data_IF_766750968527
#
_entry.id   IF_766750968527
#
_cell.length_a   1.000
_cell.length_b   1.000
_cell.length_c   1.000
_cell.angle_alpha   90.00
_cell.angle_beta   90.00
_cell.angle_gamma   90.00
#
_symmetry.space_group_name_H-M   'P 1'
#
loop_
_entity.id
_entity.type
_entity.pdbx_description
1 polymer ?
#
# COMPACT_ATOMS: atom_id res chain seq x y z
N UNK A 1 -3.97 22.81 21.27
CA UNK A 1 -3.65 21.15 20.89
C UNK A 1 -2.78 20.86 21.24
N UNK A 2 -3.45 20.24 22.83
CA UNK A 2 -3.00 19.49 23.80
C UNK A 2 -1.92 18.26 23.54
N UNK A 3 -0.77 18.34 23.53
CA UNK A 3 0.45 17.01 23.53
C UNK A 3 0.09 15.94 24.65
N UNK A 4 -0.81 15.02 24.50
CA UNK A 4 -0.76 13.96 25.20
C UNK A 4 0.41 13.50 25.41
N UNK A 5 1.18 13.95 25.88
CA UNK A 5 2.61 13.31 26.58
C UNK A 5 2.63 12.14 27.77
N UNK A 6 2.24 10.96 27.57
CA UNK A 6 2.22 9.74 27.85
C UNK A 6 3.19 10.11 29.03
N UNK A 7 3.40 10.01 30.28
CA UNK A 7 4.48 9.78 31.27
C UNK A 7 5.41 8.56 30.61
N UNK A 8 6.64 8.47 29.82
CA UNK A 8 7.90 7.89 29.38
C UNK A 8 7.96 6.67 30.55
N UNK A 9 7.55 5.56 30.46
CA UNK A 9 8.46 4.89 31.41
C UNK A 9 9.69 5.05 31.23
N UNK A 10 11.05 4.91 31.61
CA UNK A 10 12.21 5.28 31.93
C UNK A 10 12.98 4.11 30.73
N UNK A 11 12.71 4.36 30.10
CA UNK A 11 13.09 3.26 28.76
C UNK A 11 14.49 3.85 28.50
N UNK A 12 15.58 3.04 28.28
CA UNK A 12 16.56 3.39 27.94
C UNK A 12 16.79 4.24 26.48
N UNK A 13 17.53 5.33 27.13
CA UNK A 13 18.26 5.81 25.69
C UNK A 13 19.22 4.66 24.87
N UNK A 14 18.74 4.39 23.03
CA UNK A 14 19.76 3.80 23.08
C UNK A 14 21.08 4.50 22.26
N UNK A 15 22.20 3.45 22.40
CA UNK A 15 23.62 4.11 22.20
C UNK A 15 23.49 4.09 20.62
N UNK A 16 24.13 5.04 19.79
CA UNK A 16 24.29 4.44 18.45
C UNK A 16 25.25 3.50 18.01
N UNK A 17 26.02 3.00 18.68
CA UNK A 17 27.03 1.66 19.15
C UNK A 17 25.93 0.51 18.80
N UNK A 18 25.07 0.65 18.88
CA UNK A 18 23.78 -0.68 18.55
C UNK A 18 23.22 -0.08 17.94
N UNK A 19 23.57 0.56 16.83
CA UNK A 19 23.00 0.42 15.78
C UNK A 19 23.91 -0.42 14.40
N UNK A 20 23.07 -1.17 13.52
CA UNK A 20 24.38 -1.95 12.50
C UNK A 20 24.74 -0.51 11.13
N UNK A 21 26.07 -0.62 11.28
CA UNK A 21 27.36 0.04 10.76
C UNK A 21 26.51 0.35 9.15
N UNK A 22 25.89 -0.17 8.64
CA UNK A 22 24.58 0.16 7.40
C UNK A 22 23.95 1.26 7.66
N UNK A 23 22.95 1.14 8.88
CA UNK A 23 22.22 2.16 9.55
C UNK A 23 22.74 3.69 9.54
N UNK A 24 21.44 4.40 8.87
CA UNK A 24 21.80 6.00 8.68
C UNK A 24 20.30 6.79 9.79
N UNK A 25 21.27 7.63 10.88
CA UNK A 25 20.39 8.33 10.89
C UNK A 25 20.67 10.02 10.96
N UNK A 26 19.82 10.82 10.85
CA UNK A 26 19.71 12.32 11.45
C UNK A 26 19.72 12.71 12.22
N UNK A 27 20.29 14.13 12.46
CA UNK A 27 20.34 15.11 13.51
C UNK A 27 19.64 15.09 14.61
N UNK A 28 19.58 14.55 15.68
CA UNK A 28 18.31 14.64 16.97
C UNK A 28 17.36 13.83 16.97
N UNK A 29 17.80 12.59 16.28
CA UNK A 29 17.30 10.96 16.36
C UNK A 29 17.19 10.59 17.83
N UNK A 30 16.02 10.43 18.23
CA UNK A 30 16.22 9.40 19.60
C UNK A 30 15.38 8.09 19.58
N UNK A 31 15.91 7.02 19.70
CA UNK A 31 15.39 5.61 20.23
C UNK A 31 15.63 5.31 21.96
N UNK A 32 14.33 5.10 22.45
CA UNK A 32 13.94 4.66 23.99
C UNK A 32 13.41 3.29 23.27
N UNK A 33 14.13 2.75 23.76
CA UNK A 33 13.90 0.65 23.39
C UNK A 33 14.33 0.01 24.74
N UNK A 34 13.60 -1.31 25.02
CA UNK A 34 13.78 -2.15 26.22
C UNK A 34 14.61 -3.22 24.81
N UNK A 35 13.67 -3.62 23.99
CA UNK A 35 14.85 -4.26 23.22
C UNK A 35 15.01 -3.71 21.89
N UNK A 36 15.75 -4.03 20.63
CA UNK A 36 15.68 -2.88 19.79
C UNK A 36 16.14 -4.22 18.75
N UNK A 37 16.07 -4.14 17.46
CA UNK A 37 16.77 -5.06 16.46
C UNK A 37 16.44 -4.17 15.09
N UNK A 38 17.44 -3.71 14.43
CA UNK A 38 17.13 -3.15 13.60
C UNK A 38 18.17 -3.32 12.38
N UNK A 39 17.41 -3.51 11.08
CA UNK A 39 18.13 -4.74 9.90
C UNK A 39 19.07 -3.09 9.05
N UNK A 40 19.27 -4.02 8.33
CA UNK A 40 20.57 -3.57 7.67
C UNK A 40 20.22 -1.99 6.09
N UNK A 41 20.93 -1.06 5.97
CA UNK A 41 20.49 0.10 5.47
C UNK A 41 19.38 0.62 5.43
N UNK A 42 18.71 1.09 7.25
CA UNK A 42 18.05 1.35 7.73
C UNK A 42 17.88 2.51 7.51
N UNK A 43 17.54 4.06 7.29
CA UNK A 43 17.57 5.19 7.04
C UNK A 43 16.46 5.73 8.45
N UNK A 44 16.74 6.65 9.08
CA UNK A 44 15.66 7.47 10.09
C UNK A 44 16.49 9.06 9.88
N UNK A 45 14.91 9.62 9.28
CA UNK A 45 15.09 10.93 9.01
C UNK A 45 15.37 11.80 10.61
N UNK A 46 16.10 13.22 10.38
CA UNK A 46 16.53 14.20 11.63
C UNK A 46 15.13 14.36 12.42
N UNK A 47 15.35 14.81 13.81
CA UNK A 47 14.50 15.16 14.71
C UNK A 47 13.04 13.42 15.20
N UNK A 48 13.19 12.65 14.41
CA UNK A 48 12.29 11.43 14.24
C UNK A 48 12.71 10.83 16.09
N UNK A 49 11.57 10.45 16.77
CA UNK A 49 11.68 9.88 18.04
C UNK A 49 10.65 8.46 17.93
N UNK A 50 11.75 7.69 18.35
CA UNK A 50 11.35 6.11 18.60
C UNK A 50 10.99 5.73 20.03
N UNK A 51 9.86 4.90 19.84
CA UNK A 51 9.68 4.42 21.73
C UNK A 51 8.83 3.40 21.62
N UNK A 52 9.56 2.36 22.27
CA UNK A 52 9.28 0.88 22.80
C UNK A 52 9.75 0.03 23.41
N UNK A 53 8.60 -0.78 24.45
CA UNK A 53 9.22 -1.67 24.91
C UNK A 53 10.30 -3.10 23.92
N UNK A 54 9.46 -3.46 22.83
CA UNK A 54 10.44 -4.37 21.72
C UNK A 54 10.39 -3.02 20.50
N UNK A 55 11.31 -2.89 19.94
CA UNK A 55 11.16 -2.45 18.82
C UNK A 55 12.30 -3.18 17.58
N UNK A 56 11.81 -3.27 16.49
CA UNK A 56 11.99 -3.92 15.07
C UNK A 56 11.44 -3.31 14.17
N UNK A 57 13.09 -3.05 13.13
CA UNK A 57 12.77 -2.23 12.35
C UNK A 57 14.12 -3.34 10.82
N UNK A 58 13.27 -3.02 10.34
CA UNK A 58 13.50 -4.37 8.81
C UNK A 58 14.33 -3.80 7.92
N UNK A 59 15.15 -4.62 7.71
CA UNK A 59 16.36 -4.39 6.60
C UNK A 59 15.44 -3.35 5.45
N UNK A 60 16.27 -2.20 4.49
CA UNK A 60 16.17 -1.09 3.86
C UNK A 60 15.06 -0.46 4.23
N UNK A 61 14.27 -0.30 5.54
CA UNK A 61 12.88 0.55 5.88
C UNK A 61 13.72 2.03 5.98
N UNK A 62 12.73 3.05 5.44
CA UNK A 62 13.12 4.59 5.66
C UNK A 62 11.86 5.25 6.61
N UNK A 63 12.55 5.88 7.48
CA UNK A 63 11.68 6.54 8.25
C UNK A 63 12.11 8.33 7.97
N UNK A 64 11.02 8.75 7.40
CA UNK A 64 10.73 10.26 7.25
C UNK A 64 11.32 11.09 8.57
N UNK A 65 11.91 12.33 8.25
CA UNK A 65 11.95 13.15 9.21
C UNK A 65 11.12 13.77 10.06
N UNK A 66 11.41 14.23 11.33
CA UNK A 66 10.17 14.72 12.21
C UNK A 66 8.99 14.10 12.64
N UNK A 67 9.23 12.08 12.78
CA UNK A 67 8.29 11.59 12.89
C UNK A 67 8.37 11.34 14.32
N UNK A 68 7.25 10.99 15.34
CA UNK A 68 6.62 10.20 16.97
C UNK A 68 6.07 8.79 16.58
N UNK A 69 7.14 7.84 16.91
CA UNK A 69 6.64 6.58 16.80
C UNK A 69 6.48 5.92 18.29
N UNK A 70 5.08 5.77 18.76
CA UNK A 70 5.35 5.15 20.12
C UNK A 70 3.81 3.71 20.22
N UNK A 71 4.72 2.97 20.52
CA UNK A 71 4.34 1.71 21.28
C UNK A 71 4.72 0.68 21.86
N UNK A 72 4.01 0.14 22.51
CA UNK A 72 5.17 -0.96 23.14
C UNK A 72 5.55 -1.76 22.99
N UNK A 73 4.63 -2.39 21.66
CA UNK A 73 5.99 -3.35 20.61
C UNK A 73 5.96 -2.43 19.47
N UNK A 74 6.36 -2.40 18.69
CA UNK A 74 6.76 -1.46 17.68
C UNK A 74 7.49 -2.39 16.36
N UNK A 75 6.85 -2.93 15.47
CA UNK A 75 7.42 -3.41 14.46
C UNK A 75 7.12 -2.88 12.74
N UNK A 76 7.95 -2.65 12.27
CA UNK A 76 8.57 -2.22 10.54
C UNK A 76 9.19 -3.03 10.07
N UNK A 77 8.08 -3.55 8.80
CA UNK A 77 8.48 -5.00 7.93
C UNK A 77 9.41 -4.12 6.98
N UNK A 78 10.82 -5.11 6.55
CA UNK A 78 11.34 -4.63 5.48
C UNK A 78 11.17 -4.15 4.57
N UNK A 79 12.17 -2.94 3.89
CA UNK A 79 11.49 -1.81 3.06
C UNK A 79 10.60 -1.13 2.76
N UNK A 80 9.80 -0.92 4.11
CA UNK A 80 8.69 -0.14 4.67
C UNK A 80 9.13 1.39 4.68
N UNK A 81 8.20 2.04 3.87
CA UNK A 81 8.69 3.64 4.28
C UNK A 81 7.44 4.66 4.98
N UNK A 82 7.90 5.54 5.83
CA UNK A 82 7.76 5.56 6.71
C UNK A 82 7.86 7.52 6.12
N UNK A 83 6.46 8.25 6.02
CA UNK A 83 6.85 9.22 5.66
C UNK A 83 6.99 10.27 6.58
N UNK A 84 7.54 11.64 6.47
CA UNK A 84 7.60 12.76 7.35
C UNK A 84 7.01 13.06 8.32
N UNK A 85 6.17 13.26 9.42
CA UNK A 85 6.33 14.13 10.19
C UNK A 85 4.78 12.97 10.94
N UNK A 86 5.02 11.67 10.32
CA UNK A 86 3.93 10.52 11.22
C UNK A 86 3.76 10.71 12.41
N UNK A 87 2.89 10.25 13.03
CA UNK A 87 2.50 10.49 14.41
C UNK A 87 2.14 8.96 14.95
N UNK A 88 2.51 8.56 15.73
CA UNK A 88 1.67 7.06 16.57
C UNK A 88 1.89 6.94 17.31
N UNK A 89 0.81 6.68 18.51
CA UNK A 89 0.37 6.09 19.69
C UNK A 89 -0.06 5.27 20.17
N UNK A 90 0.11 4.16 20.08
CA UNK A 90 -1.15 3.11 20.00
C UNK A 90 -0.45 2.36 21.07
N UNK A 91 -1.33 1.87 22.65
CA UNK A 91 -0.80 1.63 23.43
C UNK A 91 0.04 0.29 23.53
N UNK A 92 -0.69 -0.95 22.66
CA UNK A 92 -0.22 -2.05 22.45
C UNK A 92 0.97 -2.48 21.35
N UNK A 93 0.11 -2.95 20.42
CA UNK A 93 1.33 -3.36 19.16
C UNK A 93 1.07 -1.66 17.77
N UNK A 94 1.73 -1.58 17.16
CA UNK A 94 2.26 -1.20 16.55
C UNK A 94 3.14 -1.84 14.86
N UNK A 95 2.03 -2.54 14.33
CA UNK A 95 3.02 -3.61 13.51
C UNK A 95 2.19 -3.03 11.53
N UNK A 96 3.45 -2.73 10.99
CA UNK A 96 3.30 -2.98 9.23
C UNK A 96 3.85 -3.87 9.15
N UNK A 97 3.68 -4.68 7.71
CA UNK A 97 4.26 -5.60 6.80
C UNK A 97 5.62 -5.16 6.01
N UNK A 98 6.22 -6.03 5.41
CA UNK A 98 7.06 -5.40 4.43
C UNK A 98 6.45 -4.73 3.47
N UNK A 99 7.02 -3.76 3.06
CA UNK A 99 7.06 -2.75 1.87
C UNK A 99 5.87 -1.97 2.19
N UNK A 100 5.23 -1.37 3.41
CA UNK A 100 4.20 -1.13 4.05
C UNK A 100 4.75 0.34 3.53
N UNK A 101 3.58 1.35 3.32
CA UNK A 101 3.79 2.84 2.98
C UNK A 101 3.03 3.49 4.01
N UNK A 102 3.82 4.42 4.76
CA UNK A 102 2.59 5.60 5.57
C UNK A 102 3.06 6.75 5.03
N UNK A 103 2.30 7.43 4.09
CA UNK A 103 2.74 8.98 3.58
C UNK A 103 2.40 9.99 4.83
N UNK A 104 3.14 11.19 4.73
CA UNK A 104 3.33 11.96 5.37
C UNK A 104 2.18 12.47 5.76
N UNK A 105 2.23 12.98 7.13
CA UNK A 105 1.04 13.72 8.18
C UNK A 105 0.05 12.81 8.76
N UNK A 106 0.32 11.32 8.61
CA UNK A 106 -0.48 10.12 9.11
C UNK A 106 -0.28 10.41 10.67
N UNK A 107 -1.80 9.83 11.03
CA UNK A 107 -1.42 10.18 12.74
C UNK A 107 -2.23 8.48 12.93
N UNK A 108 -1.86 8.09 13.98
CA UNK A 108 -2.58 7.06 14.60
C UNK A 108 -2.79 6.83 16.07
N UNK A 109 -3.74 6.66 16.35
CA UNK A 109 -4.29 6.60 18.13
C UNK A 109 -5.06 6.01 17.79
N UNK A 110 -4.83 3.95 18.82
CA UNK A 110 -5.47 3.35 19.42
C UNK A 110 -5.21 2.08 20.33
N UNK A 111 -6.03 1.48 20.91
CA UNK A 111 -5.05 0.34 21.64
C UNK A 111 -4.38 -0.75 20.80
N UNK A 112 -4.40 -0.89 19.72
CA UNK A 112 -3.49 -2.09 18.69
C UNK A 112 -3.95 -1.65 17.29
N UNK A 113 -2.67 -1.64 16.96
CA UNK A 113 -2.83 -1.45 15.06
C UNK A 113 -2.12 -2.35 14.35
N UNK A 114 -2.45 -3.30 13.47
CA UNK A 114 -1.90 -4.21 12.70
C UNK A 114 -2.09 -4.01 11.43
N UNK A 115 -1.38 -3.61 10.33
CA UNK A 115 -1.23 -4.03 9.21
C UNK A 115 -0.25 -4.94 8.37
N UNK A 116 -0.79 -5.86 6.88
CA UNK A 116 -0.22 -6.42 6.13
C UNK A 116 1.36 -6.13 4.87
N UNK A 117 2.05 -6.63 4.85
CA UNK A 117 2.41 -6.38 3.92
C UNK A 117 1.53 -5.29 2.20
N UNK A 118 2.80 -4.57 1.85
CA UNK A 118 2.25 -3.29 1.10
C UNK A 118 0.97 -2.66 1.18
N UNK A 119 0.79 -2.35 3.17
CA UNK A 119 -0.04 -1.88 2.80
C UNK A 119 -0.27 -0.27 2.81
N UNK A 120 -0.69 0.74 1.85
CA UNK A 120 -0.33 1.89 1.98
C UNK A 120 -1.76 2.79 3.12
N UNK A 121 -0.99 3.91 3.45
CA UNK A 121 -2.07 4.68 4.50
C UNK A 121 -1.10 5.71 3.48
N UNK A 122 -2.71 6.49 2.99
CA UNK A 122 -2.48 7.72 2.46
C UNK A 122 -2.43 8.85 3.39
N UNK A 123 -1.95 10.44 2.81
CA UNK A 123 -1.57 11.37 3.49
C UNK A 123 -2.58 11.78 4.05
N UNK A 124 -2.47 12.50 5.40
CA UNK A 124 -3.26 13.00 5.96
C UNK A 124 -4.16 12.16 6.47
N UNK A 125 -4.55 10.79 6.68
CA UNK A 125 -5.22 9.60 7.21
C UNK A 125 -5.38 9.64 8.64
N UNK A 126 -5.59 9.32 9.53
CA UNK A 126 -6.26 9.17 10.81
C UNK A 126 -7.02 8.31 11.51
N UNK A 127 -6.24 7.16 12.21
CA UNK A 127 -6.94 6.39 13.43
C UNK A 127 -6.96 7.23 14.37
N UNK A 128 -8.30 7.95 15.51
CA UNK A 128 -8.30 8.54 16.02
C UNK A 128 -9.47 9.00 16.99
N UNK A 129 -9.53 10.16 17.34
CA UNK A 129 -10.96 10.64 18.08
C UNK A 129 -11.37 10.26 18.85
N UNK A 130 -12.43 10.56 19.54
CA UNK A 130 -13.31 9.85 20.76
C UNK A 130 -13.62 8.24 20.91
N UNK A 131 -12.93 7.81 21.92
CA UNK A 131 -13.47 6.19 22.16
C UNK A 131 -12.14 5.82 21.95
N UNK A 132 -10.76 5.97 21.15
CA UNK A 132 -9.87 5.31 20.67
C UNK A 132 -8.76 4.67 21.33
N UNK A 133 -9.11 5.22 23.35
CA UNK A 133 -7.96 4.95 23.84
C UNK A 133 -8.64 3.77 24.79
N UNK A 134 -9.76 3.17 24.66
CA UNK A 134 -10.67 2.03 24.89
C UNK A 134 -10.19 0.70 25.24
N UNK A 135 -10.34 -0.05 26.13
CA UNK A 135 -9.88 -1.78 25.08
C UNK A 135 -10.21 -2.54 23.95
N UNK A 136 -11.53 -1.95 23.58
CA UNK A 136 -11.53 -2.75 21.79
C UNK A 136 -11.08 -1.93 20.82
N UNK A 137 -10.31 -0.59 20.96
CA UNK A 137 -9.84 0.31 19.88
C UNK A 137 -9.04 -0.71 19.30
N UNK A 138 -9.15 -1.72 18.43
CA UNK A 138 -8.36 -2.28 17.48
C UNK A 138 -8.72 -1.86 16.03
N UNK A 139 -7.43 -1.83 15.15
CA UNK A 139 -7.48 -1.66 13.66
C UNK A 139 -6.48 -2.73 13.10
N UNK A 140 -7.37 -3.90 12.52
CA UNK A 140 -6.64 -4.90 11.81
C UNK A 140 -6.93 -4.66 10.17
N UNK A 141 -5.38 -4.83 9.44
CA UNK A 141 -5.83 -4.54 8.26
C UNK A 141 -5.04 -5.92 7.61
N UNK A 142 -5.63 -5.81 6.85
CA UNK A 142 -4.70 -7.33 6.15
C UNK A 142 -3.44 -7.14 4.87
N UNK A 143 -2.90 -7.90 3.93
CA UNK A 143 -2.21 -7.47 3.29
C UNK A 143 -2.82 -6.52 1.49
N UNK A 144 -1.96 -5.97 0.61
CA UNK A 144 -2.07 -5.07 -0.25
C UNK A 144 -3.57 -4.13 0.11
N UNK A 145 -3.20 -3.89 1.15
CA UNK A 145 -4.63 -3.39 1.66
C UNK A 145 -4.14 -1.48 1.36
N UNK A 146 -4.96 -0.64 0.45
CA UNK A 146 -4.45 0.77 0.19
C UNK A 146 -5.92 1.90 0.33
N UNK A 147 -5.63 3.00 1.40
CA UNK A 147 -6.53 3.79 2.42
C UNK A 147 -5.59 4.63 1.95
N UNK A 148 -7.21 5.35 1.36
CA UNK A 148 -6.63 6.67 0.59
C UNK A 148 -6.46 8.00 1.13
N UNK A 149 -6.31 9.29 0.98
CA UNK A 149 -6.02 10.24 1.30
C UNK A 149 -7.17 10.82 2.70
N UNK A 150 -6.87 11.49 3.31
CA UNK A 150 -7.72 12.03 4.30
C UNK A 150 -8.75 11.16 5.06
N UNK A 151 -8.49 9.81 4.94
CA UNK A 151 -9.64 8.75 5.85
C UNK A 151 -9.29 9.23 7.16
N UNK A 152 -10.78 8.87 7.65
CA UNK A 152 -10.93 8.83 9.07
C UNK A 152 -11.15 7.08 9.93
N UNK A 153 -10.28 6.30 10.63
CA UNK A 153 -10.84 5.34 11.03
C UNK A 153 -11.17 5.67 12.75
N UNK A 154 -11.84 5.61 12.86
CA UNK A 154 -12.19 5.75 14.31
C UNK A 154 -13.01 4.42 15.17
N UNK A 155 -12.01 3.48 15.79
CA UNK A 155 -11.83 2.73 16.19
C UNK A 155 -12.27 2.99 17.51
N UNK A 156 -13.59 2.74 18.05
CA UNK A 156 -13.78 2.52 19.98
C UNK A 156 -14.30 0.74 19.75
N UNK A 157 -14.47 0.07 18.82
CA UNK A 157 -14.65 -1.09 18.36
C UNK A 157 -13.30 -1.57 16.92
N UNK A 158 -13.41 -2.60 16.99
CA UNK A 158 -12.41 -3.31 16.09
C UNK A 158 -13.16 -3.13 14.94
N UNK A 159 -12.17 -2.46 13.77
CA UNK A 159 -11.81 -1.98 12.86
C UNK A 159 -11.42 -3.02 11.83
N UNK A 160 -12.28 -4.16 11.13
CA UNK A 160 -10.91 -5.04 10.27
C UNK A 160 -11.53 -4.50 9.15
N UNK A 161 -10.08 -4.74 8.13
CA UNK A 161 -9.59 -4.80 6.45
C UNK A 161 -9.07 -5.88 6.26
N UNK A 162 -9.93 -6.77 5.43
CA UNK A 162 -9.37 -7.98 4.45
C UNK A 162 -8.60 -7.68 3.78
N UNK A 163 -7.95 -8.61 2.95
CA UNK A 163 -6.78 -8.37 2.06
C UNK A 163 -7.38 -8.19 0.50
N UNK A 164 -6.49 -6.99 -0.13
CA UNK A 164 -6.37 -6.72 -1.14
C UNK A 164 -8.12 -4.99 -1.04
N UNK A 165 -8.36 -4.74 0.46
CA UNK A 165 -9.23 -3.98 0.05
C UNK A 165 -8.43 -2.22 -0.33
N UNK A 166 -9.48 -1.82 -1.18
CA UNK A 166 -8.79 -1.04 -1.90
C UNK A 166 -9.91 0.21 -1.47
N UNK A 167 -9.51 1.94 -1.35
CA UNK A 167 -10.61 2.57 -0.58
C UNK A 167 -9.71 4.46 -1.73
N UNK A 168 -11.23 4.69 -1.99
CA UNK A 168 -10.99 6.38 -1.78
C UNK A 168 -10.58 7.49 -0.92
N UNK A 169 -10.12 8.47 -1.60
CA UNK A 169 -9.87 9.40 -0.30
C UNK A 169 -10.84 9.48 0.40
N UNK A 170 -11.19 10.36 1.98
CA UNK A 170 -11.83 10.77 2.44
C UNK A 170 -13.11 9.73 2.62
N UNK A 171 -12.61 8.75 3.07
CA UNK A 171 -13.49 7.36 3.62
C UNK A 171 -13.64 7.82 5.31
N UNK A 172 -14.40 7.44 6.06
CA UNK A 172 -14.75 7.55 7.26
C UNK A 172 -15.49 6.35 7.81
N UNK A 173 -14.94 5.65 8.65
CA UNK A 173 -15.48 4.38 9.26
C UNK A 173 -15.88 4.85 10.60
N UNK A 174 -16.48 4.48 11.09
CA UNK A 174 -17.40 4.79 12.71
C UNK A 174 -17.55 3.61 13.19
N UNK A 175 -17.10 2.86 14.66
CA UNK A 175 -17.77 2.06 15.83
C UNK A 175 -18.30 2.50 16.44
N UNK A 176 -18.74 3.63 16.49
CA UNK A 176 -19.33 4.06 17.59
C UNK A 176 -19.89 5.78 17.39
N UNK A 177 -21.68 5.76 18.19
CA UNK A 177 -22.06 6.67 17.56
C UNK A 177 -22.89 7.33 18.08
N UNK A 178 -23.10 8.20 19.38
CA UNK A 178 -23.92 8.77 20.26
C UNK A 178 -23.43 10.52 21.03
N UNK A 179 -24.59 11.44 21.49
CA UNK A 179 -24.29 12.28 22.17
C UNK A 179 -24.76 12.06 23.45
N UNK A 180 -24.69 13.45 24.23
CA UNK A 180 -25.36 13.46 25.86
C UNK A 180 -26.82 13.13 25.95
N UNK A 181 -27.30 13.47 24.57
CA UNK A 181 -29.53 13.73 24.97
C UNK A 181 -29.85 12.09 24.29
N UNK A 182 -28.54 11.21 23.87
CA UNK A 182 -29.05 9.60 23.45
C UNK A 182 -27.96 8.46 24.09
N UNK A 183 -28.23 8.61 25.48
CA UNK A 183 -27.96 7.54 26.26
C UNK A 183 -28.90 6.56 27.34
N UNK A 184 -28.52 5.72 28.12
CA UNK A 184 -29.97 4.41 28.17
C UNK A 184 -30.48 5.60 29.22
N UNK A 185 -30.31 6.73 29.78
CA UNK A 185 -31.12 7.39 30.91
C UNK A 185 -32.28 7.82 29.96
N UNK A 186 -32.11 7.98 28.62
CA UNK A 186 -33.83 8.92 27.99
C UNK A 186 -34.04 8.14 27.10
N UNK A 187 -34.17 6.56 27.62
CA UNK A 187 -34.46 5.56 26.55
C UNK A 187 -33.99 5.24 24.93
N UNK A 188 -32.82 5.36 24.86
CA UNK A 188 -32.09 5.53 23.58
C UNK A 188 -30.90 4.05 23.78
N UNK A 189 -29.94 3.34 23.20
CA UNK A 189 -28.89 2.82 23.67
C UNK A 189 -28.16 3.16 22.30
N UNK A 190 -26.78 4.00 22.57
CA UNK A 190 -25.42 4.39 22.11
C UNK A 190 -25.07 3.62 21.20
N UNK A 191 -24.63 3.87 19.90
CA UNK A 191 -24.49 2.71 18.58
C UNK A 191 -22.93 2.41 19.01
N UNK A 192 -22.90 1.50 19.20
CA UNK A 192 -21.25 0.39 19.55
C UNK A 192 -21.14 -0.48 18.75
N UNK A 193 -20.51 -1.07 17.74
CA UNK A 193 -20.08 -1.98 17.02
C UNK A 193 -19.37 -2.28 16.22
N UNK A 194 -18.26 -3.45 15.90
CA UNK A 194 -17.21 -3.10 14.74
C UNK A 194 -17.74 -3.57 13.55
N UNK A 195 -16.80 -2.71 12.70
CA UNK A 195 -17.22 -2.76 11.40
C UNK A 195 -15.85 -3.83 10.68
N UNK A 196 -16.56 -4.28 9.76
CA UNK A 196 -15.66 -5.58 8.49
C UNK A 196 -15.76 -5.17 7.33
N UNK A 197 -14.90 -5.03 6.46
CA UNK A 197 -14.55 -4.68 5.16
C UNK A 197 -13.73 -6.01 4.99
N UNK A 198 -14.77 -6.94 4.05
CA UNK A 198 -14.21 -8.60 3.68
C UNK A 198 -12.56 -8.36 2.36
N UNK A 199 -12.31 -8.94 2.04
CA UNK A 199 -11.31 -8.81 1.09
C UNK A 199 -11.46 -8.79 -0.22
N UNK A 200 -11.19 -7.88 -1.08
CA UNK A 200 -10.88 -7.30 -2.21
C UNK A 200 -12.21 -6.12 -2.33
N UNK A 201 -12.38 -5.64 -1.59
CA UNK A 201 -14.03 -4.87 -1.91
C UNK A 201 -12.88 -3.49 -2.08
N UNK A 202 -13.81 -2.73 -2.76
CA UNK A 202 -13.75 -1.52 -3.06
C UNK A 202 -14.82 -0.28 -2.59
N UNK A 203 -14.36 0.60 -2.32
CA UNK A 203 -14.86 1.66 -1.25
C UNK A 203 -15.07 2.61 -2.21
N UNK A 204 -15.35 3.60 -2.95
CA UNK A 204 -15.16 4.85 -3.99
C UNK A 204 -14.87 5.91 -2.52
N UNK A 205 -14.64 7.40 -2.91
CA UNK A 205 -14.48 8.79 -2.78
C UNK A 205 -15.67 8.86 -1.81
N UNK A 206 -15.17 8.87 -0.21
CA UNK A 206 -16.23 9.82 0.27
C UNK A 206 -17.49 8.61 0.45
N UNK A 207 -16.97 7.54 1.07
CA UNK A 207 -17.85 6.80 1.56
C UNK A 207 -17.88 6.64 2.86
N UNK A 208 -18.96 6.38 4.01
CA UNK A 208 -18.88 6.58 5.35
C UNK A 208 -19.31 5.32 5.89
N UNK A 209 -18.72 4.41 6.69
CA UNK A 209 -19.49 3.43 7.00
C UNK A 209 -19.76 3.04 8.60
N UNK A 210 -20.91 3.19 9.25
CA UNK A 210 -21.51 3.03 10.54
C UNK A 210 -21.68 1.88 11.51
N UNK A 211 -21.61 2.09 12.49
CA UNK A 211 -21.23 1.06 13.51
C UNK A 211 -22.34 0.12 13.31
N UNK A 212 -21.48 -1.19 13.40
CA UNK A 212 -21.85 -3.06 12.95
C UNK A 212 -22.51 -2.60 11.69
N UNK A 213 -22.39 -2.35 10.42
CA UNK A 213 -22.23 -2.42 8.90
C UNK A 213 -20.83 -3.25 9.03
N UNK A 214 -21.32 -3.98 7.91
CA UNK A 214 -19.89 -4.49 7.09
C UNK A 214 -20.25 -4.57 5.79
N UNK A 215 -19.23 -5.11 4.59
CA UNK A 215 -19.41 -4.74 3.85
C UNK A 215 -18.52 -6.27 3.16
N UNK A 216 -19.46 -7.28 2.17
CA UNK A 216 -19.13 -8.47 1.72
C UNK A 216 -17.82 -8.51 0.89
N UNK A 217 -17.17 -9.73 0.90
CA UNK A 217 -16.05 -9.90 -0.45
C UNK A 217 -16.15 -9.13 -1.66
N UNK A 218 -15.07 -8.66 -2.46
CA UNK A 218 -15.47 -7.82 -3.69
C UNK A 218 -16.90 -7.64 -4.00
N UNK A 219 -17.30 -6.47 -2.87
CA UNK A 219 -18.36 -5.98 -3.15
C UNK A 219 -17.61 -3.90 -3.57
N UNK A 220 -18.20 -3.92 -4.38
CA UNK A 220 -17.78 -2.59 -5.07
C UNK A 220 -19.05 -1.33 -4.05
N UNK A 221 -18.79 -0.44 -3.00
CA UNK A 221 -19.22 0.82 -2.86
C UNK A 221 -19.16 2.01 -3.48
N UNK A 222 -19.77 3.02 -4.30
CA UNK A 222 -20.20 3.59 -5.22
C UNK A 222 -19.95 4.78 -3.94
N UNK A 223 -19.07 5.81 -4.79
CA UNK A 223 -18.58 7.07 -3.82
C UNK A 223 -19.89 7.93 -3.68
N UNK A 224 -19.57 8.47 -2.36
CA UNK A 224 -20.56 9.43 -1.72
C UNK A 224 -21.78 8.39 -0.85
N UNK A 225 -21.28 7.00 -0.64
CA UNK A 225 -22.63 6.19 -0.02
C UNK A 225 -21.94 6.51 1.39
N UNK A 226 -23.28 5.90 2.14
CA UNK A 226 -23.08 5.87 3.92
C UNK A 226 -23.91 4.05 3.63
N UNK A 227 -23.26 3.30 4.16
CA UNK A 227 -23.16 2.14 4.73
C UNK A 227 -23.83 2.46 6.15
N UNK A 228 -25.14 2.02 6.33
CA UNK A 228 -25.92 1.72 7.58
C UNK A 228 -25.73 0.41 7.65
N UNK A 229 -25.59 -1.19 7.44
CA UNK A 229 -26.70 -2.23 7.37
C UNK A 229 -25.23 -3.01 6.44
N UNK A 230 -24.74 -4.35 6.82
CA UNK A 230 -24.35 -4.95 5.89
C UNK A 230 -24.98 -5.18 4.74
N UNK A 231 -23.83 -5.73 3.76
CA UNK A 231 -23.87 -5.62 2.59
C UNK A 231 -23.33 -7.07 2.49
N UNK A 232 -24.16 -7.91 1.13
CA UNK A 232 -23.43 -9.23 1.05
C UNK A 232 -22.41 -9.05 -0.29
N UNK A 233 -21.35 -9.92 -0.52
CA UNK A 233 -20.55 -10.00 -1.25
C UNK A 233 -20.79 -9.73 -2.77
N UNK A 234 -20.06 -9.60 -3.42
CA UNK A 234 -20.12 -9.80 -4.95
C UNK A 234 -21.53 -8.38 -5.62
N UNK A 235 -21.08 -7.67 -4.83
CA UNK A 235 -22.28 -6.59 -5.40
C UNK A 235 -21.91 -4.81 -5.73
N UNK A 236 -22.69 -4.54 -6.82
CA UNK A 236 -22.33 -2.89 -6.15
C UNK A 236 -23.58 -2.37 -5.05
N UNK A 237 -22.98 -1.69 -4.34
CA UNK A 237 -24.27 -0.75 -3.61
C UNK A 237 -23.75 0.55 -3.70
N UNK A 238 -24.80 1.42 -3.52
CA UNK A 238 -24.52 2.96 -2.98
C UNK A 238 -25.69 3.80 -2.90
N UNK A 239 -25.34 4.56 -2.85
CA UNK A 239 -26.34 5.77 -1.76
C UNK A 239 -26.58 5.94 -0.54
N UNK A 240 -27.30 7.17 0.18
CA UNK A 240 -27.95 7.37 1.51
C UNK A 240 -28.87 6.93 2.19
N UNK A 241 -28.92 6.29 2.74
CA UNK A 241 -28.49 5.08 3.13
C UNK A 241 -28.15 3.96 1.69
N UNK A 242 -26.86 3.35 1.71
CA UNK A 242 -26.25 2.27 0.90
C UNK A 242 -27.28 1.16 0.37
N UNK A 243 -27.82 0.62 -0.53
CA UNK A 243 -28.90 -0.16 -1.24
C UNK A 243 -27.65 -0.83 -2.33
N UNK A 244 -27.97 -2.28 -2.75
CA UNK A 244 -27.43 -3.13 -3.66
C UNK A 244 -28.27 -2.52 -4.90
N UNK A 245 -27.21 -2.25 -5.82
CA UNK A 245 -27.74 -1.78 -7.20
C UNK A 245 -27.38 -3.39 -8.54
N UNK A 246 -26.62 -4.11 -7.75
CA UNK A 246 -26.61 -5.27 -9.07
C UNK A 246 -25.49 -5.86 -8.30
N UNK A 247 -26.02 -7.57 -9.25
CA UNK A 247 -24.34 -8.67 -8.32
C UNK A 247 -23.18 -7.98 -9.54
N UNK A 248 -22.43 -8.68 -9.25
CA UNK A 248 -21.07 -8.68 -10.15
C UNK A 248 -20.49 -10.00 -10.52
N UNK A 249 -19.82 -9.90 -11.53
CA UNK A 249 -19.58 -10.94 -12.30
C UNK A 249 -18.26 -11.26 -11.91
N UNK A 250 -17.72 -12.04 -10.99
CA UNK A 250 -17.04 -12.07 -10.60
C UNK A 250 -15.58 -13.38 -11.58
N UNK A 251 -16.36 -13.83 -12.15
CA UNK A 251 -16.24 -14.93 -13.31
C UNK A 251 -14.70 -14.58 -13.38
N UNK A 252 -13.48 -15.11 -13.56
CA UNK A 252 -12.19 -14.76 -13.99
C UNK A 252 -12.56 -14.93 -14.95
N UNK A 253 -11.51 -13.59 -16.43
CA UNK A 253 -11.92 -13.90 -17.51
C UNK A 253 -10.90 -15.07 -18.66
N UNK A 254 -10.96 -15.41 -19.44
CA UNK A 254 -10.36 -16.61 -20.21
C UNK A 254 -8.59 -16.07 -20.41
N UNK A 255 -7.89 -16.48 -20.68
CA UNK A 255 -6.70 -16.35 -20.94
C UNK A 255 -7.07 -15.47 -22.19
N UNK A 256 -7.57 -15.42 -23.00
CA UNK A 256 -7.31 -14.43 -24.58
C UNK A 256 -7.83 -13.09 -23.80
N UNK A 257 -8.78 -13.00 -23.12
CA UNK A 257 -9.47 -11.73 -22.50
C UNK A 257 -8.55 -11.36 -21.87
N UNK A 258 -8.12 -11.73 -20.95
CA UNK A 258 -6.93 -11.34 -20.10
C UNK A 258 -6.10 -10.89 -20.99
N UNK A 259 -5.07 -11.61 -21.54
CA UNK A 259 -4.61 -11.08 -22.47
C UNK A 259 -4.14 -9.98 -23.21
N UNK A 260 -5.08 -9.86 -24.10
CA UNK A 260 -6.15 -8.27 -24.64
C UNK A 260 -6.19 -7.23 -23.51
N UNK A 261 -6.71 -7.54 -22.22
CA UNK A 261 -6.37 -6.32 -21.77
C UNK A 261 -5.24 -6.40 -20.27
N UNK A 262 -4.00 -7.06 -20.83
CA UNK A 262 -3.13 -7.14 -19.87
C UNK A 262 -1.84 -6.25 -21.05
N UNK A 263 -2.50 -6.45 -22.51
CA UNK A 263 -1.89 -5.81 -24.02
C UNK A 263 -2.28 -3.86 -24.08
N UNK A 264 -3.97 -3.93 -23.38
CA UNK A 264 -4.36 -2.84 -23.33
C UNK A 264 -3.74 -1.77 -22.53
N UNK A 265 -2.67 -2.48 -21.00
CA UNK A 265 -2.44 -1.52 -20.05
C UNK A 265 -1.02 -1.32 -20.98
N UNK A 266 -0.34 -2.10 -21.86
CA UNK A 266 0.55 -1.66 -22.28
C UNK A 266 0.88 -0.75 -23.30
N UNK A 267 -0.20 -0.76 -24.28
CA UNK A 267 -0.70 0.39 -25.11
C UNK A 267 -0.72 1.57 -24.16
N UNK A 268 -1.46 1.51 -23.43
CA UNK A 268 -1.68 3.10 -22.39
C UNK A 268 -0.20 3.36 -22.01
N UNK A 269 1.12 2.30 -21.37
CA UNK A 269 1.99 2.80 -21.05
C UNK A 269 2.88 3.02 -21.70
N UNK A 270 2.84 2.43 -22.86
CA UNK A 270 3.71 3.44 -23.84
C UNK A 270 3.38 4.60 -24.25
N UNK A 271 2.12 4.93 -24.35
CA UNK A 271 1.54 6.59 -24.42
C UNK A 271 2.51 7.32 -23.28
N UNK A 272 1.83 6.35 -21.81
CA UNK A 272 2.83 7.37 -20.67
C UNK A 272 4.24 7.20 -20.61
N UNK A 273 5.05 6.57 -21.34
CA UNK A 273 6.74 6.15 -21.13
C UNK A 273 7.20 7.06 -22.08
N UNK A 274 6.22 7.86 -23.59
CA UNK A 274 6.39 8.62 -24.73
C UNK A 274 6.89 10.33 -23.72
N UNK A 275 5.90 10.53 -23.08
CA UNK A 275 5.01 11.43 -21.83
C UNK A 275 6.29 12.04 -21.23
N UNK A 276 7.09 10.70 -20.79
CA UNK A 276 7.82 10.75 -19.44
C UNK A 276 9.65 11.16 -20.32
N UNK A 277 9.72 10.89 -21.34
CA UNK A 277 10.48 11.26 -22.27
C UNK A 277 11.50 9.83 -22.62
N UNK A 278 10.95 8.79 -22.67
CA UNK A 278 11.27 7.17 -22.57
C UNK A 278 11.32 7.08 -24.38
N UNK A 279 12.56 6.51 -25.00
CA UNK A 279 12.42 6.28 -26.11
C UNK A 279 11.53 4.85 -25.97
N UNK A 280 10.46 4.80 -27.31
CA UNK A 280 9.72 3.20 -27.30
C UNK A 280 9.65 2.71 -28.67
N UNK A 281 10.25 1.73 -29.20
CA UNK A 281 9.94 1.02 -30.10
C UNK A 281 9.60 -0.07 -29.70
N UNK A 282 7.81 -0.09 -30.69
CA UNK A 282 7.12 -1.41 -30.74
C UNK A 282 6.30 -1.72 -32.43
N UNK A 283 6.73 -2.76 -32.74
CA UNK A 283 5.96 -3.71 -33.92
C UNK A 283 5.06 -4.12 -32.82
N UNK A 284 4.07 -3.78 -33.66
CA UNK A 284 2.51 -4.37 -33.14
C UNK A 284 2.15 -4.88 -34.46
N UNK A 285 1.92 -6.46 -34.42
CA UNK A 285 1.11 -7.02 -35.67
C UNK A 285 -0.09 -7.37 -35.21
N UNK A 286 -1.32 -7.46 -36.11
CA UNK A 286 -2.54 -7.84 -35.22
C UNK A 286 -2.65 -9.23 -34.95
N UNK A 287 -2.88 -9.20 -33.96
CA UNK A 287 -3.06 -10.95 -33.38
C UNK A 287 -1.68 -11.91 -32.26
N UNK A 288 -1.07 -10.78 -32.36
CA UNK A 288 0.80 -11.14 -32.07
C UNK A 288 1.90 -9.82 -32.11
N UNK A 289 1.17 -9.22 -30.78
CA UNK A 289 2.43 -7.87 -30.71
C UNK A 289 3.94 -8.56 -30.26
N UNK A 290 4.65 -7.92 -31.98
CA UNK A 290 6.57 -7.74 -30.99
C UNK A 290 6.36 -7.47 -29.87
N UNK A 291 7.66 -7.20 -29.51
CA UNK A 291 8.59 -6.97 -28.32
C UNK A 291 8.11 -5.40 -28.17
N UNK A 292 7.63 -5.12 -26.74
CA UNK A 292 7.82 -3.73 -26.47
C UNK A 292 9.30 -2.95 -26.12
N UNK A 293 10.06 -2.28 -26.77
CA UNK A 293 11.26 -1.84 -26.12
C UNK A 293 11.17 -0.64 -26.03
N UNK A 294 11.77 -0.54 -24.77
CA UNK A 294 11.85 1.09 -23.93
C UNK A 294 13.41 1.18 -23.43
N UNK A 295 13.91 2.44 -23.87
CA UNK A 295 15.02 3.30 -23.17
C UNK A 295 14.46 4.21 -22.20
N UNK A 296 15.60 4.49 -21.18
CA UNK A 296 15.87 5.81 -20.30
C UNK A 296 15.94 6.70 -21.36
N UNK A 297 15.50 7.75 -20.87
CA UNK A 297 15.82 9.10 -22.23
C UNK A 297 17.50 9.38 -21.91
N UNK A 298 18.37 8.75 -20.86
CA UNK A 298 19.79 9.22 -20.81
C UNK A 298 20.42 7.95 -22.17
N UNK A 299 19.44 7.39 -22.89
CA UNK A 299 19.65 5.89 -23.20
C UNK A 299 20.27 4.55 -22.58
N UNK A 300 20.48 5.00 -20.88
CA UNK A 300 20.65 4.00 -20.14
C UNK A 300 19.21 2.96 -19.59
N UNK A 301 20.01 1.79 -19.72
CA UNK A 301 18.61 0.42 -19.69
C UNK A 301 17.78 0.33 -20.25
N UNK A 302 18.31 -0.10 -21.61
CA UNK A 302 17.54 -0.54 -22.77
C UNK A 302 16.76 -2.31 -22.48
N UNK A 303 15.39 -1.99 -22.28
CA UNK A 303 14.68 -3.16 -21.64
C UNK A 303 13.55 -3.18 -22.90
N UNK A 304 13.63 -4.89 -23.16
CA UNK A 304 12.52 -5.42 -24.02
C UNK A 304 11.12 -5.94 -23.65
N UNK A 305 9.85 -5.74 -23.66
CA UNK A 305 8.90 -6.47 -22.73
C UNK A 305 8.21 -7.21 -24.03
N UNK A 306 7.78 -8.41 -23.35
CA UNK A 306 6.70 -9.57 -24.36
C UNK A 306 5.89 -9.78 -22.86
N UNK A 307 4.56 -9.73 -23.53
CA UNK A 307 3.46 -10.54 -23.35
C UNK A 307 3.45 -11.54 -24.19
N UNK A 308 3.47 -12.78 -23.41
CA UNK A 308 3.24 -14.41 -23.88
C UNK A 308 1.63 -14.72 -23.78
N UNK A 309 1.20 -15.45 -25.30
CA UNK A 309 0.32 -15.71 -25.34
C UNK A 309 0.68 -17.49 -24.50
N UNK A 310 -0.28 -18.37 -24.08
CA UNK A 310 -0.29 -19.59 -23.56
C UNK A 310 0.93 -20.47 -24.40
N UNK A 311 0.82 -20.66 -25.71
CA UNK A 311 1.51 -21.15 -26.62
C UNK A 311 2.75 -20.82 -27.08
N UNK A 312 3.08 -19.77 -26.61
CA UNK A 312 4.36 -18.75 -27.26
C UNK A 312 5.66 -19.07 -26.57
N UNK A 313 6.45 -19.36 -27.81
CA UNK A 313 7.85 -20.14 -27.43
C UNK A 313 8.45 -19.07 -26.44
N UNK A 314 9.38 -19.56 -25.27
CA UNK A 314 10.52 -18.88 -24.43
C UNK A 314 11.41 -17.43 -25.17
N UNK A 315 10.92 -16.20 -24.90
CA UNK A 315 12.15 -15.49 -25.81
C UNK A 315 13.19 -15.68 -25.58
N UNK A 316 14.29 -15.35 -26.30
CA UNK A 316 15.85 -15.88 -26.53
C UNK A 316 16.32 -14.51 -25.38
N UNK A 317 17.04 -15.06 -24.53
CA UNK A 317 18.06 -14.39 -23.73
C UNK A 317 18.69 -12.91 -23.99
N UNK A 318 18.44 -11.81 -23.53
CA UNK A 318 18.45 -10.79 -24.11
C UNK A 318 20.90 -10.54 -24.28
N UNK A 319 20.47 -9.95 -25.42
CA UNK A 319 22.17 -9.55 -25.29
C UNK A 319 22.92 -8.51 -24.26
N UNK A 320 24.21 -8.66 -23.76
CA UNK A 320 24.99 -8.19 -22.65
C UNK A 320 24.28 -6.28 -23.16
N UNK A 321 24.46 -5.88 -21.85
CA UNK A 321 23.84 -4.39 -21.83
C UNK A 321 22.61 -4.42 -22.21
N UNK A 322 21.55 -5.33 -22.03
CA UNK A 322 19.82 -5.50 -22.51
C UNK A 322 18.97 -5.96 -21.02
N UNK A 323 17.99 -5.71 -20.75
CA UNK A 323 17.49 -6.68 -20.03
C UNK A 323 15.61 -6.88 -20.78
N UNK A 324 15.40 -7.85 -20.38
CA UNK A 324 14.31 -8.42 -21.03
C UNK A 324 13.14 -8.96 -19.75
N UNK A 325 11.82 -8.02 -19.60
CA UNK A 325 10.88 -8.10 -19.05
C UNK A 325 9.82 -9.31 -20.07
N UNK A 326 9.73 -10.27 -19.12
CA UNK A 326 9.00 -11.37 -19.56
C UNK A 326 7.38 -11.18 -19.02
N UNK A 327 5.86 -10.65 -18.99
CA UNK A 327 4.55 -11.39 -18.61
C UNK A 327 4.00 -12.43 -19.23
N UNK A 328 3.14 -13.05 -17.96
CA UNK A 328 3.06 -14.54 -18.61
C UNK A 328 1.41 -14.61 -17.73
N UNK A 329 0.27 -14.88 -18.18
CA UNK A 329 -0.54 -14.54 -17.99
C UNK A 329 -0.82 -16.60 -16.50
N UNK A 330 -0.52 -17.56 -17.48
CA UNK A 330 -0.40 -18.87 -16.62
C UNK A 330 0.56 -19.20 -15.60
N UNK A 331 0.68 -20.51 -14.76
CA UNK A 331 1.65 -21.22 -14.35
C UNK A 331 2.92 -21.15 -15.02
N UNK A 332 3.77 -20.47 -16.32
CA UNK A 332 4.59 -20.67 -17.35
C UNK A 332 6.11 -20.29 -16.41
N UNK A 333 5.67 -18.94 -15.14
CA UNK A 333 6.92 -18.74 -14.32
C UNK A 333 7.89 -19.59 -14.03
N UNK A 334 7.09 -20.76 -13.56
CA UNK A 334 7.95 -22.37 -13.46
C UNK A 334 9.02 -22.62 -14.35
N UNK A 335 8.60 -22.78 -15.42
CA UNK A 335 9.32 -23.48 -16.87
C UNK A 335 11.11 -23.11 -17.14
N UNK A 336 11.21 -21.39 -16.61
CA UNK A 336 12.37 -20.77 -16.83
C UNK A 336 12.84 -19.93 -15.37
N UNK A 337 13.69 -20.50 -14.64
CA UNK A 337 14.48 -19.43 -13.69
C UNK A 337 15.26 -18.51 -14.38
N UNK A 338 14.79 -16.99 -14.50
CA UNK A 338 15.51 -15.97 -14.56
C UNK A 338 17.00 -15.81 -14.32
N UNK A 339 17.55 -15.94 -15.40
CA UNK A 339 19.10 -15.71 -15.26
C UNK A 339 19.40 -14.37 -15.86
N UNK A 340 20.46 -13.45 -15.25
CA UNK A 340 21.07 -11.96 -16.06
C UNK A 340 19.97 -10.86 -15.86
N UNK A 341 20.05 -10.47 -16.92
CA UNK A 341 19.49 -9.22 -17.30
C UNK A 341 17.45 -9.68 -17.06
N UNK A 342 16.85 -10.47 -16.71
CA UNK A 342 15.56 -11.38 -17.39
C UNK A 342 14.62 -10.98 -15.93
N UNK A 343 13.54 -10.62 -15.96
CA UNK A 343 12.55 -10.25 -15.35
C UNK A 343 11.33 -11.16 -15.54
N UNK A 344 10.78 -11.96 -14.92
CA UNK A 344 9.18 -12.93 -14.84
C UNK A 344 8.19 -12.12 -14.58
N UNK A 345 7.21 -11.44 -15.19
CA UNK A 345 5.92 -11.53 -14.40
C UNK A 345 4.74 -11.79 -14.63
N UNK A 346 4.08 -12.89 -13.46
CA UNK A 346 3.34 -14.21 -13.48
C UNK A 346 1.84 -12.80 -12.75
N UNK A 347 1.31 -12.73 -14.18
CA UNK A 347 0.45 -11.99 -13.76
C UNK A 347 -1.11 -12.04 -13.03
N UNK A 348 -1.57 -13.27 -13.20
CA UNK A 348 -2.55 -13.97 -12.40
C UNK A 348 -2.79 -14.14 -11.05
N UNK A 349 -0.95 -14.19 -10.56
CA UNK A 349 -0.63 -14.47 -9.15
C UNK A 349 0.20 -13.19 -8.82
N UNK A 350 0.10 -12.23 -9.63
CA UNK A 350 1.22 -11.22 -9.15
C UNK A 350 2.25 -11.25 -8.61
N UNK A 351 3.37 -12.68 -9.20
CA UNK A 351 4.40 -13.06 -8.66
C UNK A 351 5.38 -12.17 -9.63
N UNK A 352 6.58 -11.60 -8.95
CA UNK A 352 7.50 -11.06 -10.10
C UNK A 352 8.87 -11.85 -9.57
N UNK A 353 9.71 -12.02 -10.30
CA UNK A 353 11.24 -12.90 -10.17
C UNK A 353 12.06 -12.32 -11.01
N UNK A 354 13.46 -11.75 -10.71
CA UNK A 354 14.55 -12.21 -11.78
C UNK A 354 14.85 -10.60 -11.19
N UNK A 355 15.35 -9.74 -12.16
CA UNK A 355 16.30 -8.48 -12.83
C UNK A 355 15.09 -7.27 -12.69
N UNK A 356 15.95 -6.42 -12.08
CA UNK A 356 15.32 -5.35 -11.44
C UNK A 356 15.82 -3.94 -12.18
N UNK A 357 15.43 -3.07 -12.92
CA UNK A 357 15.41 -1.48 -13.40
C UNK A 357 14.30 -0.78 -13.24
N UNK A 358 14.37 0.53 -13.17
CA UNK A 358 13.79 1.67 -13.58
C UNK A 358 12.69 1.62 -14.36
N UNK A 359 12.89 0.83 -15.21
CA UNK A 359 11.76 0.44 -16.35
C UNK A 359 10.80 -0.76 -15.76
N UNK A 360 11.62 -1.86 -15.76
CA UNK A 360 10.46 -2.89 -14.84
C UNK A 360 9.77 -2.03 -13.95
N UNK A 361 10.48 -0.84 -12.69
CA UNK A 361 9.60 -0.62 -11.59
C UNK A 361 8.70 0.21 -12.04
N UNK A 362 8.72 0.99 -13.50
CA UNK A 362 7.60 1.87 -14.11
C UNK A 362 6.21 1.20 -14.57
N UNK A 363 7.00 -0.11 -14.98
CA UNK A 363 6.14 -1.27 -15.22
C UNK A 363 4.98 -1.65 -14.69
N UNK A 364 5.61 -2.27 -13.00
CA UNK A 364 4.91 -2.68 -12.08
C UNK A 364 3.65 -1.32 -12.04
N UNK A 365 3.96 0.12 -11.71
CA UNK A 365 3.51 0.89 -11.11
C UNK A 365 2.54 0.99 -11.88
N UNK A 366 2.36 0.78 -13.70
CA UNK A 366 1.47 0.97 -14.23
C UNK A 366 0.60 -0.50 -14.62
N UNK A 367 1.54 -1.73 -14.39
CA UNK A 367 0.23 -2.57 -13.99
C UNK A 367 -0.39 -2.40 -12.74
N UNK A 368 -0.15 -2.09 -11.43
CA UNK A 368 -1.11 -1.74 -10.60
C UNK A 368 -1.86 -0.80 -10.66
N UNK A 369 -1.63 0.30 -11.51
CA UNK A 369 -2.56 1.18 -11.57
C UNK A 369 -3.92 1.28 -12.27
N UNK A 370 -3.63 0.15 -12.84
CA UNK A 370 -4.88 -0.48 -13.76
C UNK A 370 -5.05 -2.15 -12.92
N UNK A 371 -5.11 -2.29 -11.79
CA UNK A 371 -5.42 -3.04 -11.17
C UNK A 371 -4.96 -4.73 -11.19
N UNK A 372 -4.05 -4.83 -12.23
CA UNK A 372 -3.41 -5.70 -12.67
C UNK A 372 -2.20 -6.42 -11.83
N UNK A 373 -2.22 -7.74 -10.84
CA UNK A 373 -1.23 -8.03 -10.05
C UNK A 373 0.19 -7.71 -10.93
N UNK A 374 1.17 -7.67 -9.75
CA UNK A 374 2.44 -7.03 -10.45
C UNK A 374 3.63 -7.24 -9.74
N UNK A 375 3.57 -8.02 -8.56
CA UNK A 375 4.74 -8.16 -7.76
C UNK A 375 5.42 -7.61 -6.80
N UNK A 376 5.37 -8.00 -5.73
CA UNK A 376 4.43 -8.07 -4.29
C UNK A 376 5.78 -8.00 -2.75
N UNK A 377 6.86 -7.55 -3.04
CA UNK A 377 8.21 -8.13 -1.71
C UNK A 377 8.90 -6.95 -1.42
N UNK A 378 8.80 -6.06 -2.46
CA UNK A 378 9.16 -4.82 -2.62
C UNK A 378 8.59 -3.25 -2.87
N UNK A 379 9.15 -2.25 -2.24
CA UNK A 379 8.67 -1.06 -3.29
C UNK A 379 9.13 -0.94 -4.37
N UNK A 380 8.17 0.03 -5.27
CA UNK A 380 8.21 0.23 -6.35
C UNK A 380 8.25 1.80 -6.68
N UNK A 381 8.38 2.14 -7.98
CA UNK A 381 8.85 3.32 -8.42
C UNK A 381 8.54 4.03 -9.92
N UNK A 382 7.98 5.14 -10.14
CA UNK A 382 7.54 5.09 -11.51
C UNK A 382 8.87 6.57 -11.70
N UNK A 383 8.90 6.29 -12.81
CA UNK A 383 10.06 6.98 -13.94
C UNK A 383 9.35 8.54 -13.51
N UNK A 384 10.22 9.30 -13.53
CA UNK A 384 9.97 10.68 -13.29
C UNK A 384 9.46 11.47 -14.60
N UNK A 385 8.63 12.05 -15.03
CA UNK A 385 8.46 12.39 -16.04
C UNK A 385 9.20 13.99 -16.55
N UNK A 386 10.45 13.84 -17.54
CA UNK A 386 11.41 14.84 -17.32
C UNK A 386 10.87 16.42 -17.37
N UNK A 387 9.67 16.50 -17.52
CA UNK A 387 9.06 18.11 -17.48
C UNK A 387 9.26 18.47 -15.57
N UNK A 388 8.68 17.60 -14.96
CA UNK A 388 8.83 17.74 -13.34
C UNK A 388 10.47 17.68 -12.98
N UNK A 389 11.13 16.74 -13.59
CA UNK A 389 12.71 16.55 -13.06
C UNK A 389 13.15 17.59 -13.35
N UNK A 390 12.96 18.49 -14.57
CA UNK A 390 13.71 19.54 -14.79
C UNK A 390 13.18 20.92 -14.04
N UNK A 391 11.94 20.88 -13.36
CA UNK A 391 11.43 21.97 -12.77
C UNK A 391 11.95 21.85 -11.34
N UNK A 392 12.43 20.64 -10.59
CA UNK A 392 12.57 20.33 -9.66
C UNK A 392 14.45 20.45 -9.50
N UNK A 393 15.21 20.32 -10.61
CA UNK A 393 16.64 20.82 -10.71
C UNK A 393 16.71 22.18 -10.36
N UNK A 394 15.96 23.01 -11.34
CA UNK A 394 15.73 24.25 -11.35
C UNK A 394 15.39 25.18 -9.88
N UNK A 395 15.14 24.83 -8.52
CA UNK A 395 14.56 24.66 -7.31
C UNK A 395 15.47 24.25 -6.26
N UNK A 396 16.80 23.03 -6.44
CA UNK A 396 17.86 23.28 -5.87
C UNK A 396 18.82 23.70 -6.17
#
# INVERSE_FOLDING_TARGET
MTSTILPSPALPLVDAERLPDSCRTGPGVRIHAGRLTVGEGVRIGAGTTIVGDDVVIGDGTVIGPDCDLRAATLRLGTGSEIGPRVRVLVAERFAVGGAARIAPDVQVLCRDFTAGRLFYFGDGARVGYGGTTTSTARVRIGDRVTIGQHTILNANHEITLGDGVGTGSYLAIWTHGYHFGHGPLNGTEPAYAPVRIARDAWLGYHVTVLPGAHVGEATVVAAGSVVTAPLPAGVLAGGVPARVKKSLDLRPVGDDRAHEAVLGVLRGWRTELVWKGCPVEWQERPGAPGPLTVSLADGSHRTRVVLLAPDDPWPATPPPGEALAVLVLGDRAAERRPQGSVAVFEVRSGRLRGHTSPVIEDLRDQLRRHAVPCGDDRSFSSIEPEAFARLRRAAA
#
